data_IF_228988425530
#
_entry.id   IF_228988425530
#
_cell.length_a   1.000
_cell.length_b   1.000
_cell.length_c   1.000
_cell.angle_alpha   90.00
_cell.angle_beta   90.00
_cell.angle_gamma   90.00
#
_symmetry.space_group_name_H-M   'P 1'
#
loop_
_entity.id
_entity.type
_entity.pdbx_description
1 polymer ?
#
# COMPACT_ATOMS: atom_id res chain seq x y z
N UNK A 1 -9.45 0.09 2.40
CA UNK A 1 -8.88 1.29 2.62
C UNK A 1 -7.66 1.89 2.06
N UNK A 2 -6.95 1.39 0.94
CA UNK A 2 -6.19 1.92 -0.31
C UNK A 2 -6.98 2.15 -1.49
N UNK A 3 -7.84 1.98 -1.51
CA UNK A 3 -8.78 2.99 -2.81
C UNK A 3 -8.60 4.20 -3.08
N UNK A 4 -8.39 4.23 -4.66
CA UNK A 4 -7.87 5.78 -4.86
C UNK A 4 -5.78 5.79 -4.24
N UNK A 5 -5.69 5.18 -3.62
CA UNK A 5 -3.81 5.61 -3.06
C UNK A 5 -3.23 5.74 -4.52
N UNK A 6 -3.51 4.77 -6.03
CA UNK A 6 -2.78 5.09 -6.86
C UNK A 6 -2.49 6.80 -7.44
N UNK A 7 -3.62 7.85 -7.01
CA UNK A 7 -3.41 9.05 -7.70
C UNK A 7 -2.95 9.73 -6.96
N UNK A 8 -2.88 9.38 -5.33
CA UNK A 8 -2.44 10.34 -4.64
C UNK A 8 -1.07 10.61 -4.40
N UNK A 9 -0.99 12.44 -3.92
CA UNK A 9 1.05 12.42 -3.70
C UNK A 9 1.01 11.77 -2.81
N UNK A 10 2.32 10.41 -2.40
CA UNK A 10 3.14 9.91 -1.91
C UNK A 10 3.81 10.41 -1.48
N UNK A 11 3.31 11.40 0.00
CA UNK A 11 4.32 11.56 0.83
C UNK A 11 5.21 10.73 1.54
N UNK A 12 6.17 10.51 2.07
CA UNK A 12 7.15 9.10 2.90
C UNK A 12 6.37 9.61 4.03
N UNK A 13 6.10 10.54 4.58
CA UNK A 13 5.74 10.65 5.83
C UNK A 13 4.08 10.16 6.11
N UNK A 14 3.08 10.42 4.47
CA UNK A 14 2.03 10.18 4.83
C UNK A 14 2.01 8.63 4.86
N UNK A 15 2.97 8.14 3.67
CA UNK A 15 3.39 6.77 4.12
C UNK A 15 3.15 5.63 5.24
N UNK A 16 4.31 6.57 6.30
CA UNK A 16 4.58 5.84 7.24
C UNK A 16 3.49 5.97 8.18
N UNK A 17 2.49 7.12 8.13
CA UNK A 17 1.42 7.08 9.25
C UNK A 17 0.30 6.28 8.64
N UNK A 18 0.19 5.70 7.25
CA UNK A 18 -0.67 4.57 6.62
C UNK A 18 -0.15 3.21 7.31
N UNK A 19 1.21 2.55 7.08
CA UNK A 19 1.99 1.65 7.69
C UNK A 19 2.22 1.58 9.66
N UNK A 20 1.74 2.33 10.36
CA UNK A 20 1.90 2.42 11.44
C UNK A 20 0.19 2.66 11.69
N UNK A 21 -0.70 2.74 11.34
CA UNK A 21 -1.81 2.15 11.83
C UNK A 21 -2.46 0.96 11.07
N UNK A 22 -1.82 0.52 9.88
CA UNK A 22 -1.56 -1.25 9.23
C UNK A 22 -0.91 -2.41 10.36
N UNK A 23 -0.25 -1.91 11.00
CA UNK A 23 0.73 -2.52 12.12
C UNK A 23 0.08 -2.31 13.36
N UNK A 24 -0.88 -1.58 13.65
CA UNK A 24 -1.78 -1.24 14.94
C UNK A 24 -3.02 -2.40 15.00
N UNK A 25 -3.63 -2.06 13.84
CA UNK A 25 -4.24 -3.15 13.24
C UNK A 25 -3.91 -4.85 12.99
N UNK A 26 -3.01 -4.88 12.77
CA UNK A 26 -2.54 -6.26 12.81
C UNK A 26 -2.14 -6.90 13.83
N UNK A 27 -1.20 -5.88 14.84
CA UNK A 27 -1.14 -6.69 16.74
C UNK A 27 -2.53 -6.89 17.09
N UNK A 28 -3.51 -6.07 17.08
CA UNK A 28 -5.16 -6.17 17.59
C UNK A 28 -5.85 -7.19 16.44
N UNK A 29 -5.51 -7.94 15.89
CA UNK A 29 -6.02 -9.30 14.85
C UNK A 29 -5.19 -10.14 15.56
N UNK A 30 -4.35 -10.38 15.47
CA UNK A 30 -2.93 -10.90 16.08
C UNK A 30 -2.76 -11.29 17.95
N UNK A 31 -4.05 -10.51 18.43
CA UNK A 31 -4.22 -10.54 19.55
C UNK A 31 -2.85 -10.44 20.71
N UNK A 32 -1.98 -9.64 20.02
CA UNK A 32 -0.60 -9.44 20.68
C UNK A 32 -0.68 -8.39 21.59
N UNK A 33 -0.16 -8.67 23.28
CA UNK A 33 -0.26 -8.21 24.44
C UNK A 33 1.17 -7.88 24.68
N UNK A 34 1.60 -6.77 25.24
CA UNK A 34 2.27 -6.12 26.11
C UNK A 34 3.47 -6.72 26.13
N UNK A 35 3.60 -8.05 26.93
CA UNK A 35 5.17 -8.68 26.87
C UNK A 35 5.23 -9.46 25.80
N UNK A 36 4.60 -9.47 24.89
CA UNK A 36 4.98 -10.20 23.71
C UNK A 36 5.32 -8.98 22.18
N UNK A 37 6.53 -8.60 22.34
CA UNK A 37 7.34 -7.84 21.40
C UNK A 37 7.84 -8.18 20.28
N UNK A 38 6.37 -8.03 19.58
CA UNK A 38 6.81 -8.87 18.17
C UNK A 38 7.43 -7.45 17.17
N UNK A 39 8.69 -8.00 16.24
CA UNK A 39 9.18 -6.88 15.55
C UNK A 39 8.64 -6.86 14.57
N UNK A 40 8.05 -5.43 13.58
CA UNK A 40 7.52 -5.45 12.44
C UNK A 40 8.02 -6.44 11.42
N UNK A 41 8.91 -6.73 11.56
CA UNK A 41 8.97 -7.88 10.39
C UNK A 41 8.44 -9.27 10.85
N UNK A 42 8.41 -9.61 11.85
CA UNK A 42 7.95 -10.93 11.93
C UNK A 42 6.70 -10.63 12.31
N UNK A 43 5.79 -9.45 12.23
CA UNK A 43 4.59 -8.97 12.15
C UNK A 43 4.18 -9.44 10.46
N UNK A 44 4.99 -8.93 9.53
CA UNK A 44 4.51 -9.01 8.43
C UNK A 44 4.69 -10.47 7.57
N UNK A 45 5.82 -11.47 8.37
CA UNK A 45 6.01 -12.24 8.10
C UNK A 45 4.78 -13.72 8.19
N UNK A 46 4.51 -13.23 9.75
CA UNK A 46 3.32 -14.00 10.64
C UNK A 46 2.36 -13.97 9.74
N UNK A 47 1.85 -12.46 8.99
CA UNK A 47 0.49 -12.24 8.20
C UNK A 47 0.74 -12.50 6.68
N UNK A 48 1.81 -12.85 6.18
CA UNK A 48 2.59 -12.95 4.73
C UNK A 48 1.91 -11.56 4.36
N UNK A 49 2.11 -10.46 4.93
CA UNK A 49 1.81 -9.05 4.38
C UNK A 49 3.03 -8.05 4.14
N UNK A 50 2.66 -7.38 2.99
CA UNK A 50 3.81 -6.33 2.37
C UNK A 50 3.70 -5.35 3.10
N UNK A 51 4.97 -4.61 3.12
CA UNK A 51 4.62 -3.00 3.64
C UNK A 51 3.76 -2.26 3.03
N UNK A 52 3.38 -1.29 3.32
CA UNK A 52 2.09 -0.45 2.58
C UNK A 52 2.92 0.10 1.46
N UNK A 53 4.18 0.87 1.51
CA UNK A 53 4.77 1.45 0.16
C UNK A 53 4.84 0.25 -0.88
N UNK A 54 5.30 -0.83 -0.81
CA UNK A 54 5.67 -2.15 -1.47
C UNK A 54 3.89 -2.36 -2.05
N UNK A 55 2.98 -2.61 -1.33
CA UNK A 55 1.68 -2.36 -1.93
C UNK A 55 0.96 -1.34 -2.91
N UNK A 56 1.67 0.00 -2.01
CA UNK A 56 1.20 0.95 -3.23
C UNK A 56 1.87 1.61 -4.37
N UNK A 57 2.57 1.17 -4.33
CA UNK A 57 3.62 1.11 -5.49
C UNK A 57 3.10 -0.58 -6.69
N UNK A 58 3.08 -1.60 -6.03
CA UNK A 58 2.65 -2.26 -7.61
C UNK A 58 0.83 -2.25 -8.06
N UNK A 59 0.42 -1.37 -7.05
CA UNK A 59 -0.92 -1.01 -7.51
C UNK A 59 -0.81 0.00 -8.19
N UNK A 60 0.06 1.24 -8.32
CA UNK A 60 0.09 2.01 -9.21
C UNK A 60 1.13 1.33 -10.36
N UNK A 61 1.71 0.68 -10.42
CA UNK A 61 1.93 0.13 -11.63
C UNK A 61 1.08 -0.75 -12.53
N UNK A 62 0.47 -1.58 -11.79
CA UNK A 62 -0.86 -2.01 -12.15
C UNK A 62 -2.03 -1.27 -13.21
N UNK A 63 -2.13 0.05 -12.34
CA UNK A 63 -2.97 1.30 -13.00
C UNK A 63 -2.67 1.51 -14.20
N UNK A 64 -0.53 1.87 -14.03
CA UNK A 64 -0.24 2.90 -15.24
C UNK A 64 -0.48 1.48 -16.32
N UNK A 65 -0.48 0.47 -16.15
CA UNK A 65 -0.04 -0.86 -17.17
C UNK A 65 -1.59 -1.15 -17.82
N UNK A 66 -2.75 -0.73 -16.63
CA UNK A 66 -4.22 -0.96 -17.07
C UNK A 66 -4.25 1.01 -18.13
N UNK A 67 -3.85 1.48 -17.97
CA UNK A 67 -3.90 2.72 -18.35
C UNK A 67 -3.52 2.83 -19.70
N UNK A 68 -2.57 2.00 -20.01
CA UNK A 68 -1.14 2.38 -21.13
C UNK A 68 -2.20 1.12 -22.26
N UNK A 69 -2.68 -0.25 -21.98
CA UNK A 69 -3.41 -0.89 -22.70
C UNK A 69 -4.81 -0.45 -23.51
N UNK A 70 -4.99 0.98 -22.62
CA UNK A 70 -6.36 1.92 -23.71
C UNK A 70 -5.85 2.00 -25.02
N UNK A 71 -6.91 2.56 -25.53
CA UNK A 71 -6.11 2.91 -27.10
C UNK A 71 -5.97 4.62 -27.01
N UNK A 72 -4.71 5.01 -27.92
CA UNK A 72 -4.43 6.08 -28.27
C UNK A 72 -5.02 7.43 -27.39
N UNK A 73 -6.24 7.10 -28.29
CA UNK A 73 -7.30 8.19 -28.29
C UNK A 73 -8.19 8.66 -26.68
N UNK A 74 -7.81 7.85 -26.07
CA UNK A 74 -8.06 7.75 -24.53
C UNK A 74 -7.41 8.58 -23.93
N UNK A 75 -8.41 9.80 -23.41
CA UNK A 75 -7.96 11.13 -22.25
C UNK A 75 -7.20 10.32 -21.50
N UNK A 76 -7.38 8.98 -20.51
CA UNK A 76 -6.73 8.87 -19.13
C UNK A 76 -5.13 7.95 -19.97
N UNK A 77 -4.68 7.77 -21.48
CA UNK A 77 -4.05 7.30 -21.62
C UNK A 77 -2.91 8.55 -21.79
N UNK A 78 -3.83 9.40 -23.08
CA UNK A 78 -3.20 10.82 -23.43
C UNK A 78 -2.28 11.74 -21.73
N UNK A 79 -3.50 11.72 -20.95
CA UNK A 79 -3.06 12.63 -20.33
C UNK A 79 -1.87 11.51 -19.29
N UNK A 80 -1.46 11.12 -19.98
CA UNK A 80 -0.37 10.38 -18.74
C UNK A 80 1.12 10.36 -20.02
N UNK A 81 0.95 10.48 -21.17
CA UNK A 81 1.97 10.90 -21.60
C UNK A 81 2.55 11.91 -21.95
#
# INVERSE_FOLDING_TARGET
MLYGAETWRTSTTTIKKVQVFINGCLRKILNTHWPDTISNRLLWERTNQLPAEEEIRKRRWNWIGHTLRKSSNCITRQALT
#
